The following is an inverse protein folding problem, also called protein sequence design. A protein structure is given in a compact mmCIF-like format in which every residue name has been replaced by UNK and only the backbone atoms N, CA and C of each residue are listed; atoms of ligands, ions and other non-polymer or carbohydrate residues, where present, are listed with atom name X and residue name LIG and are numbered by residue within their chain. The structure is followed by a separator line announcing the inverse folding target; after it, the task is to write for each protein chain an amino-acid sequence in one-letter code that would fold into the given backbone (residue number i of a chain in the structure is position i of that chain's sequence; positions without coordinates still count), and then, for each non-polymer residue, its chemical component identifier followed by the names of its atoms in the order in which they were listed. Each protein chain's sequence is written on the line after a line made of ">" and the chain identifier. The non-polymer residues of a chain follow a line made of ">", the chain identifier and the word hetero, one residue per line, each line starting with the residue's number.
data_IF_617241617406
#
_entry.id   IF_617241617406
#
_cell.length_a   1.000
_cell.length_b   1.000
_cell.length_c   1.000
_cell.angle_alpha   90.00
_cell.angle_beta   90.00
_cell.angle_gamma   90.00
#
_symmetry.space_group_name_H-M   'P 1'
#
loop_
_entity.id
_entity.type
_entity.pdbx_description
1 polymer ?
#
# COMPACT_ATOMS: atom_id res chain seq x y z
N UNK A 1 20.72 -41.57 -19.23
CA UNK A 1 19.50 -40.88 -18.15
C UNK A 1 20.14 -40.31 -16.88
N UNK A 2 21.31 -40.59 -16.07
CA UNK A 2 21.71 -40.16 -14.56
C UNK A 2 22.41 -39.29 -14.59
N UNK A 3 22.93 -38.86 -15.60
CA UNK A 3 24.06 -37.73 -15.41
C UNK A 3 23.61 -35.95 -16.11
N UNK A 4 22.42 -36.42 -16.94
CA UNK A 4 21.40 -35.29 -17.37
C UNK A 4 20.46 -34.20 -15.99
N UNK A 5 20.51 -34.72 -15.01
CA UNK A 5 20.36 -33.93 -13.63
C UNK A 5 20.89 -33.15 -12.64
N UNK A 6 22.10 -33.08 -13.06
CA UNK A 6 23.02 -32.45 -11.98
C UNK A 6 23.20 -31.04 -12.47
N UNK A 7 22.18 -30.56 -13.45
CA UNK A 7 22.44 -28.83 -13.67
C UNK A 7 20.98 -28.40 -12.53
N UNK A 8 20.36 -28.75 -11.92
CA UNK A 8 19.90 -28.44 -10.96
C UNK A 8 20.84 -27.99 -9.73
N UNK A 9 20.97 -26.81 -9.15
CA UNK A 9 21.36 -26.61 -7.70
C UNK A 9 20.80 -27.85 -6.26
N UNK A 10 21.07 -27.54 -5.16
CA UNK A 10 20.37 -28.15 -4.50
C UNK A 10 18.82 -27.62 -4.36
N UNK A 11 18.37 -28.27 -4.02
CA UNK A 11 16.44 -28.56 -3.59
C UNK A 11 16.16 -27.12 -3.11
N UNK A 12 15.45 -26.12 -3.37
CA UNK A 12 15.16 -25.54 -2.45
C UNK A 12 14.99 -25.04 -0.91
N UNK A 13 14.47 -26.52 -0.15
CA UNK A 13 14.46 -26.91 0.54
C UNK A 13 15.62 -27.06 1.29
N UNK A 14 16.69 -27.41 1.33
CA UNK A 14 17.95 -27.40 1.22
C UNK A 14 18.52 -26.31 1.39
N UNK A 15 18.60 -25.17 0.51
CA UNK A 15 19.07 -23.65 0.11
C UNK A 15 18.60 -23.11 1.70
N UNK A 16 17.15 -22.99 2.01
CA UNK A 16 16.38 -22.48 3.40
C UNK A 16 16.80 -23.52 4.60
N UNK A 17 17.24 -24.48 4.57
CA UNK A 17 17.62 -25.09 5.87
C UNK A 17 18.94 -24.50 5.80
N UNK A 18 19.57 -24.40 4.98
CA UNK A 18 21.29 -23.37 4.72
C UNK A 18 21.23 -22.12 5.07
N UNK A 19 20.42 -21.27 4.73
CA UNK A 19 20.34 -20.25 5.25
C UNK A 19 20.03 -19.96 6.45
N UNK A 20 18.95 -20.81 6.87
CA UNK A 20 18.86 -20.82 8.76
C UNK A 20 20.16 -21.53 9.76
N UNK A 21 20.40 -22.40 9.16
CA UNK A 21 21.79 -22.73 9.87
C UNK A 21 23.17 -21.77 9.72
N UNK A 22 23.21 -20.89 8.59
CA UNK A 22 24.10 -19.90 8.49
C UNK A 22 23.48 -18.76 9.76
N UNK A 23 21.95 -18.29 9.63
CA UNK A 23 21.94 -17.49 10.38
C UNK A 23 21.58 -18.08 12.01
N UNK A 24 21.90 -18.71 12.18
CA UNK A 24 22.13 -19.55 13.66
C UNK A 24 23.53 -19.71 13.67
N UNK A 25 24.70 -19.51 12.65
CA UNK A 25 25.67 -19.04 13.27
C UNK A 25 26.15 -17.79 13.56
N UNK A 26 25.15 -16.81 12.79
CA UNK A 26 25.60 -15.42 12.81
C UNK A 26 25.11 -15.07 14.22
N UNK A 27 24.25 -15.74 14.61
CA UNK A 27 23.45 -15.07 16.20
C UNK A 27 24.49 -15.29 17.07
N UNK A 28 26.06 -15.91 17.19
CA UNK A 28 27.14 -16.08 17.90
C UNK A 28 27.88 -15.53 17.76
N UNK A 29 28.08 -15.32 15.89
CA UNK A 29 29.53 -14.66 16.11
C UNK A 29 29.37 -13.29 15.36
N UNK A 30 28.52 -12.75 15.07
CA UNK A 30 28.14 -11.25 14.54
C UNK A 30 27.72 -10.38 15.90
N UNK A 31 27.89 -9.17 15.70
CA UNK A 31 28.66 -8.65 14.98
C UNK A 31 31.07 -8.27 15.65
N UNK A 32 30.24 -9.62 16.96
CA UNK A 32 31.71 -9.62 17.57
C UNK A 32 33.06 -10.02 16.61
N UNK A 33 32.44 -11.20 16.48
CA UNK A 33 33.78 -12.99 16.11
C UNK A 33 33.99 -12.97 14.53
N UNK A 34 33.20 -12.71 14.19
CA UNK A 34 32.89 -12.47 12.42
C UNK A 34 32.08 -11.46 12.36
N UNK A 35 32.52 -9.94 12.13
CA UNK A 35 32.40 -8.62 11.98
C UNK A 35 32.22 -8.56 10.25
N UNK A 36 32.72 -8.83 9.53
CA UNK A 36 32.52 -8.97 7.80
C UNK A 36 31.37 -10.10 7.49
N UNK A 37 30.58 -10.40 8.00
CA UNK A 37 30.02 -11.35 7.81
C UNK A 37 28.94 -10.90 6.50
N UNK A 38 28.09 -10.05 6.42
CA UNK A 38 27.49 -9.53 5.29
C UNK A 38 28.34 -9.15 4.31
N UNK A 39 29.28 -8.50 4.74
CA UNK A 39 30.58 -8.03 3.22
C UNK A 39 30.80 -9.66 2.66
N UNK A 40 31.47 -10.54 3.52
CA UNK A 40 32.09 -11.56 2.57
C UNK A 40 30.62 -11.83 1.78
N UNK A 41 29.57 -12.27 2.38
CA UNK A 41 27.94 -12.65 1.50
C UNK A 41 27.98 -11.53 0.49
N UNK A 42 28.09 -10.49 0.17
CA UNK A 42 28.06 -9.14 -0.91
C UNK A 42 29.39 -9.54 -1.55
N UNK A 43 30.26 -10.02 -1.21
CA UNK A 43 31.44 -9.77 -2.28
C UNK A 43 31.54 -10.95 -2.82
N UNK A 44 30.39 -12.44 -2.54
CA UNK A 44 30.37 -13.52 -3.05
C UNK A 44 29.37 -13.42 -4.24
N UNK A 45 28.55 -12.21 -4.62
CA UNK A 45 27.64 -12.30 -5.54
C UNK A 45 27.99 -12.32 -6.75
N UNK A 46 29.19 -11.60 -6.97
CA UNK A 46 29.98 -11.81 -8.18
C UNK A 46 30.11 -13.16 -8.89
N UNK A 47 29.87 -14.49 -8.14
CA UNK A 47 29.80 -15.54 -8.15
C UNK A 47 28.77 -16.26 -8.91
N UNK A 48 27.93 -15.74 -9.12
CA UNK A 48 26.37 -16.42 -9.86
C UNK A 48 25.01 -16.20 -9.06
N UNK A 49 23.78 -16.91 -9.82
CA UNK A 49 22.34 -16.58 -9.55
C UNK A 49 22.79 -17.09 -8.24
N UNK A 50 22.87 -18.19 -8.37
CA UNK A 50 22.93 -19.25 -7.15
C UNK A 50 23.03 -18.63 -6.06
N UNK A 51 24.38 -17.59 -5.95
CA UNK A 51 24.61 -17.02 -4.84
C UNK A 51 23.77 -15.78 -4.33
N UNK A 52 22.91 -14.80 -5.39
CA UNK A 52 22.13 -13.74 -4.91
C UNK A 52 20.85 -14.49 -4.58
N UNK A 53 20.43 -15.62 -5.21
CA UNK A 53 19.24 -16.73 -4.18
C UNK A 53 19.58 -16.65 -2.49
N UNK A 54 21.26 -17.40 -2.84
CA UNK A 54 21.20 -17.55 -1.17
C UNK A 54 21.45 -15.93 -0.44
N UNK A 55 21.60 -15.21 -0.85
CA UNK A 55 21.54 -13.65 -0.38
C UNK A 55 20.62 -13.11 0.15
N UNK A 56 19.52 -13.38 -0.50
CA UNK A 56 18.27 -13.16 -0.57
C UNK A 56 17.49 -14.16 0.51
N UNK A 57 17.87 -15.37 0.63
CA UNK A 57 17.04 -16.41 1.38
C UNK A 57 17.91 -16.17 2.88
N UNK A 58 19.12 -15.52 2.81
CA UNK A 58 19.79 -15.56 4.11
C UNK A 58 18.82 -14.23 4.65
N UNK A 59 19.12 -13.10 3.81
CA UNK A 59 18.33 -11.89 4.23
C UNK A 59 17.12 -12.71 4.88
N UNK A 60 16.13 -12.81 4.57
CA UNK A 60 14.37 -13.35 4.82
C UNK A 60 15.16 -14.59 5.84
N UNK A 61 15.63 -15.35 6.30
CA UNK A 61 16.08 -15.86 7.41
C UNK A 61 16.39 -14.89 8.69
N UNK A 62 17.19 -14.52 8.17
CA UNK A 62 17.34 -12.83 9.01
C UNK A 62 16.07 -12.19 9.86
N UNK A 63 15.58 -11.86 8.63
CA UNK A 63 14.72 -11.41 9.12
C UNK A 63 13.24 -12.10 10.27
N UNK A 64 13.06 -13.03 9.57
CA UNK A 64 12.48 -13.87 10.08
C UNK A 64 12.83 -14.28 11.58
N UNK A 65 13.96 -14.80 12.06
CA UNK A 65 14.45 -15.44 13.41
C UNK A 65 14.63 -14.05 14.43
N UNK A 66 15.63 -12.89 13.60
CA UNK A 66 16.11 -11.63 14.66
C UNK A 66 15.47 -10.38 14.48
N UNK A 67 14.74 -10.27 13.30
CA UNK A 67 14.15 -8.44 13.08
C UNK A 67 13.03 -8.53 13.38
N UNK A 68 12.05 -9.24 12.66
CA UNK A 68 10.16 -9.07 12.91
C UNK A 68 9.37 -9.45 14.22
N UNK A 69 8.49 -8.86 14.48
CA UNK A 69 8.36 -8.43 15.59
C UNK A 69 7.36 -8.94 15.90
N UNK A 70 6.56 -10.06 14.62
CA UNK A 70 5.54 -10.96 14.73
C UNK A 70 5.23 -12.05 15.67
N UNK A 71 6.59 -12.53 16.16
CA UNK A 71 6.73 -13.79 17.20
C UNK A 71 7.00 -13.39 18.64
N UNK A 72 6.48 -13.39 19.52
CA UNK A 72 6.65 -12.50 20.73
C UNK A 72 8.08 -13.50 21.38
N UNK A 73 9.06 -12.47 21.55
CA UNK A 73 10.38 -12.71 21.97
C UNK A 73 10.25 -12.90 23.51
N UNK A 74 11.45 -13.52 23.91
CA UNK A 74 12.05 -13.24 25.39
C UNK A 74 12.86 -12.17 25.38
N UNK A 75 13.16 -11.67 26.46
CA UNK A 75 13.96 -10.47 26.60
C UNK A 75 15.54 -10.65 26.44
N UNK A 76 16.17 -12.11 26.53
CA UNK A 76 17.55 -12.33 25.86
C UNK A 76 17.42 -12.07 24.60
N UNK A 77 16.81 -12.62 23.37
CA UNK A 77 16.24 -12.79 22.06
C UNK A 77 16.09 -11.21 22.04
N UNK A 78 15.31 -10.40 22.31
CA UNK A 78 15.37 -8.75 22.16
C UNK A 78 16.76 -8.07 22.19
N UNK A 79 17.58 -8.67 23.10
CA UNK A 79 19.10 -8.23 23.48
C UNK A 79 19.39 -8.54 21.79
N UNK A 80 19.56 -10.12 21.95
CA UNK A 80 20.35 -10.20 20.81
C UNK A 80 20.09 -9.55 19.57
N UNK A 81 18.55 -9.33 19.22
CA UNK A 81 18.10 -8.82 17.94
C UNK A 81 18.33 -7.23 17.83
N UNK A 82 18.70 -6.39 18.88
CA UNK A 82 19.16 -5.48 19.05
C UNK A 82 20.24 -5.02 18.91
N UNK A 83 21.31 -6.08 19.22
CA UNK A 83 22.61 -6.19 19.11
C UNK A 83 23.17 -6.26 17.82
N UNK A 84 22.33 -7.37 17.32
CA UNK A 84 22.79 -7.37 15.42
C UNK A 84 21.99 -6.11 15.19
N UNK A 85 20.68 -5.88 15.05
CA UNK A 85 20.47 -4.59 14.30
C UNK A 85 21.49 -3.30 14.40
N UNK A 86 22.03 -3.19 15.72
CA UNK A 86 22.69 -2.16 16.11
C UNK A 86 24.12 -2.08 14.85
N UNK A 87 24.34 -3.40 14.99
CA UNK A 87 26.11 -3.84 14.35
C UNK A 87 25.32 -4.03 12.99
N UNK A 88 24.26 -4.24 12.20
CA UNK A 88 24.28 -3.88 10.84
C UNK A 88 23.66 -2.71 10.26
N UNK A 89 22.88 -1.57 11.20
CA UNK A 89 23.53 -0.19 11.27
C UNK A 89 24.51 0.46 11.00
N UNK A 90 25.30 -0.07 11.69
CA UNK A 90 26.41 0.66 11.73
C UNK A 90 27.40 0.36 10.63
N UNK A 91 27.44 -1.12 10.62
CA UNK A 91 28.74 -1.61 9.64
C UNK A 91 27.72 -2.33 8.30
N UNK A 92 26.84 -2.71 8.10
CA UNK A 92 26.47 -3.34 6.64
C UNK A 92 25.57 -3.44 5.73
N UNK A 93 24.49 -2.22 6.44
CA UNK A 93 23.49 -2.35 6.19
C UNK A 93 23.28 -1.14 4.77
N UNK A 94 24.28 -0.12 4.87
CA UNK A 94 24.72 0.93 3.63
C UNK A 94 24.92 -0.40 2.47
N UNK A 95 25.70 -0.86 2.88
CA UNK A 95 26.01 -1.69 1.79
C UNK A 95 25.20 -3.17 1.56
N UNK A 96 24.85 -3.48 2.01
CA UNK A 96 22.98 -4.17 1.91
C UNK A 96 22.10 -3.56 0.92
N UNK A 97 21.74 -1.71 1.10
CA UNK A 97 21.33 -1.01 1.13
C UNK A 97 22.16 -0.89 -1.53
N UNK A 98 22.98 -0.66 -0.88
CA UNK A 98 23.55 -0.82 -2.78
C UNK A 98 24.05 -1.99 -3.02
N UNK A 99 24.23 -3.75 -2.44
CA UNK A 99 24.10 -4.18 -3.12
C UNK A 99 22.45 -4.48 -3.91
N UNK A 100 21.58 -4.08 -2.99
CA UNK A 100 20.02 -4.57 -3.56
C UNK A 100 20.11 -3.28 -4.96
N UNK A 101 20.31 -2.50 -4.72
CA UNK A 101 20.38 -1.40 -6.46
C UNK A 101 21.13 -1.97 -7.43
N UNK A 102 22.61 -2.21 -6.91
CA UNK A 102 23.80 -3.19 -8.18
C UNK A 102 22.54 -5.01 -8.65
N UNK A 103 21.77 -5.25 -7.68
CA UNK A 103 21.28 -6.41 -8.27
C UNK A 103 19.50 -6.13 -9.04
N UNK A 104 19.04 -4.77 -8.38
CA UNK A 104 17.94 -4.49 -9.15
C UNK A 104 18.28 -3.61 -10.48
N UNK A 105 19.64 -3.44 -10.56
CA UNK A 105 19.75 -2.63 -12.62
C UNK A 105 19.83 -3.52 -13.06
N UNK A 106 20.70 -4.89 -12.87
CA UNK A 106 21.02 -6.35 -13.39
C UNK A 106 19.89 -7.24 -13.81
N UNK A 107 19.26 -7.91 -12.69
CA UNK A 107 18.32 -9.05 -13.26
C UNK A 107 17.01 -8.31 -13.55
N UNK A 108 16.28 -7.30 -13.56
CA UNK A 108 14.99 -7.20 -14.01
C UNK A 108 14.88 -7.96 -15.54
N UNK A 109 15.81 -7.50 -15.84
CA UNK A 109 15.98 -8.55 -18.06
C UNK A 109 16.57 -10.36 -17.47
N UNK A 110 16.80 -10.37 -16.66
CA UNK A 110 17.75 -11.25 -16.61
C UNK A 110 17.56 -12.64 -15.73
N UNK A 111 16.43 -12.64 -15.07
CA UNK A 111 16.31 -13.27 -14.13
C UNK A 111 15.07 -12.42 -13.12
N UNK A 112 13.59 -12.13 -13.45
CA UNK A 112 12.78 -11.83 -12.70
C UNK A 112 11.88 -12.25 -11.78
N UNK A 113 12.17 -13.39 -11.30
CA UNK A 113 12.26 -14.20 -10.07
C UNK A 113 13.25 -13.70 -9.15
N UNK A 114 14.21 -13.71 -9.54
CA UNK A 114 15.28 -13.29 -8.70
C UNK A 114 15.54 -11.93 -8.11
N UNK A 115 14.99 -11.41 -9.09
CA UNK A 115 14.68 -9.49 -9.02
C UNK A 115 13.37 -9.39 -8.23
N UNK A 116 12.27 -10.73 -8.04
CA UNK A 116 11.43 -10.08 -7.00
C UNK A 116 11.95 -10.45 -5.59
N UNK A 117 12.65 -11.36 -5.60
CA UNK A 117 13.11 -12.19 -3.95
C UNK A 117 13.99 -10.84 -3.93
N UNK A 118 14.79 -10.34 -4.40
CA UNK A 118 16.10 -8.69 -3.91
C UNK A 118 14.47 -7.73 -3.51
N UNK A 119 13.42 -7.46 -4.14
CA UNK A 119 12.21 -6.41 -3.91
C UNK A 119 12.14 -6.60 -2.51
N UNK A 120 11.34 -8.14 -2.15
CA UNK A 120 11.28 -8.57 -1.15
C UNK A 120 11.68 -8.64 -0.36
N UNK A 121 12.75 -8.97 -0.27
CA UNK A 121 14.02 -9.01 1.02
C UNK A 121 14.23 -7.34 1.47
N UNK A 122 14.23 -6.68 0.30
CA UNK A 122 14.63 -4.98 0.69
C UNK A 122 13.20 -4.41 1.23
N UNK A 123 12.15 -4.75 0.76
CA UNK A 123 10.65 -4.40 1.30
C UNK A 123 10.71 -4.57 3.20
N UNK A 124 11.25 -5.92 3.76
CA UNK A 124 11.64 -6.35 5.08
C UNK A 124 12.23 -5.53 5.69
N UNK A 125 13.06 -5.37 5.36
CA UNK A 125 14.29 -4.08 6.24
C UNK A 125 13.58 -3.02 6.18
N UNK A 126 12.55 -1.97 4.88
CA UNK A 126 12.33 -0.46 5.09
C UNK A 126 12.29 0.15 6.45
N UNK A 127 11.11 -0.94 7.43
CA UNK A 127 10.42 -0.70 8.21
C UNK A 127 11.31 -0.03 9.59
N UNK A 128 12.78 -0.40 9.21
CA UNK A 128 13.69 -0.50 11.08
C UNK A 128 15.25 0.04 10.28
N UNK A 129 15.38 0.50 8.75
CA UNK A 129 16.67 0.93 8.16
C UNK A 129 16.36 2.37 8.43
N UNK A 130 17.75 3.30 7.84
CA UNK A 130 17.28 4.25 7.59
C UNK A 130 17.40 5.07 6.49
N UNK A 131 15.96 5.56 6.63
CA UNK A 131 14.86 5.92 5.43
C UNK A 131 16.21 6.56 3.91
N UNK A 132 16.82 7.48 4.17
CA UNK A 132 17.85 7.70 3.16
C UNK A 132 18.26 6.78 2.81
N UNK A 133 18.39 5.47 2.83
CA UNK A 133 19.35 4.31 2.06
C UNK A 133 18.53 4.24 1.14
N UNK A 134 17.20 3.94 1.08
CA UNK A 134 16.25 3.21 0.18
C UNK A 134 15.33 4.96 -0.78
N UNK A 135 15.17 5.82 0.01
CA UNK A 135 14.03 6.94 -0.13
C UNK A 135 15.31 7.95 -0.85
N UNK A 136 15.81 7.82 -1.95
CA UNK A 136 16.91 9.10 -2.38
C UNK A 136 16.56 9.13 -4.35
N UNK A 137 17.05 9.55 -4.81
CA UNK A 137 16.76 10.20 -5.97
C UNK A 137 17.05 9.02 -7.03
N UNK A 138 17.98 8.74 -6.52
CA UNK A 138 18.85 7.16 -7.61
C UNK A 138 18.02 5.72 -7.11
N UNK A 139 17.19 5.43 -6.25
CA UNK A 139 16.86 4.26 -6.17
C UNK A 139 15.15 4.34 -6.46
N UNK A 140 14.91 5.72 -6.12
CA UNK A 140 13.23 6.13 -6.22
C UNK A 140 13.10 6.24 -7.97
N UNK A 141 14.19 6.84 -8.76
CA UNK A 141 13.80 6.44 -10.08
C UNK A 141 14.22 5.30 -10.48
N UNK A 142 14.79 4.22 -9.49
CA UNK A 142 15.03 3.14 -10.63
C UNK A 142 13.39 2.34 -9.94
N UNK A 143 12.94 2.51 -8.90
CA UNK A 143 11.59 2.06 -8.56
C UNK A 143 10.56 1.86 -9.63
N UNK A 144 10.71 3.48 -10.00
CA UNK A 144 9.47 4.06 -10.86
C UNK A 144 9.53 3.32 -12.16
N UNK A 145 10.96 2.83 -12.58
CA UNK A 145 10.69 2.48 -13.76
C UNK A 145 10.72 0.84 -13.36
N UNK A 146 10.98 0.05 -12.98
CA UNK A 146 10.57 -1.27 -12.77
C UNK A 146 9.23 -1.35 -12.27
N UNK A 147 7.94 -0.43 -11.84
CA UNK A 147 6.95 -0.42 -11.56
C UNK A 147 6.45 -0.43 -13.11
N UNK A 148 6.84 0.02 -14.28
CA UNK A 148 6.23 -0.28 -15.76
C UNK A 148 7.49 -1.19 -16.36
N UNK A 149 7.96 -2.09 -15.50
CA UNK A 149 8.43 -3.63 -15.91
C UNK A 149 7.97 -4.20 -16.49
N UNK A 150 7.87 -5.20 -17.57
CA UNK A 150 6.91 -6.25 -18.48
C UNK A 150 6.36 -7.59 -17.61
N UNK A 151 7.23 -7.46 -16.80
CA UNK A 151 7.04 -8.89 -15.53
C UNK A 151 6.09 -8.40 -14.44
N UNK A 152 4.80 -8.35 -14.47
CA UNK A 152 3.67 -8.32 -13.28
C UNK A 152 4.35 -8.34 -11.99
N UNK A 153 4.90 -9.48 -11.57
CA UNK A 153 5.70 -9.76 -10.22
C UNK A 153 6.34 -8.55 -9.91
N UNK A 154 7.24 -7.89 -10.73
CA UNK A 154 8.35 -7.46 -10.51
C UNK A 154 7.39 -5.68 -9.70
N UNK A 155 6.85 -5.40 -10.58
CA UNK A 155 5.73 -4.11 -10.52
C UNK A 155 5.05 -4.59 -9.18
N UNK A 156 4.44 -5.82 -9.15
CA UNK A 156 3.61 -6.28 -7.73
C UNK A 156 4.67 -5.64 -6.43
N UNK A 157 5.98 -6.38 -6.27
CA UNK A 157 7.17 -6.34 -5.09
C UNK A 157 7.75 -5.05 -5.09
N UNK A 158 7.38 -3.97 -6.39
CA UNK A 158 7.97 -2.81 -6.04
C UNK A 158 6.62 -1.96 -5.70
N UNK A 159 5.20 -2.15 -5.79
CA UNK A 159 4.77 -1.38 -5.54
C UNK A 159 4.62 -2.02 -3.48
N UNK A 160 4.92 -3.13 -3.26
CA UNK A 160 5.00 -3.41 -1.77
C UNK A 160 6.45 -2.32 -1.25
N UNK A 161 7.15 -2.80 -2.07
CA UNK A 161 8.48 -1.88 -1.78
C UNK A 161 8.49 -0.26 -1.42
N UNK A 162 7.45 0.69 -2.73
CA UNK A 162 6.81 2.06 -1.82
C UNK A 162 6.41 1.80 -1.16
N UNK A 163 5.39 0.91 -0.98
CA UNK A 163 4.12 0.91 0.51
C UNK A 163 4.31 1.02 2.00
N UNK A 164 6.25 0.20 1.97
CA UNK A 164 6.41 0.28 2.80
C UNK A 164 7.54 1.79 3.18
N UNK A 165 7.94 2.37 1.86
CA UNK A 165 8.90 3.34 2.27
C UNK A 165 7.37 4.54 2.99
N UNK A 166 6.42 4.68 1.93
CA UNK A 166 5.66 5.60 2.25
C UNK A 166 5.13 4.95 3.27
N UNK A 167 4.67 4.20 4.20
CA UNK A 167 4.19 3.80 5.43
C UNK A 167 5.19 4.03 6.40
N UNK A 168 6.31 4.65 6.61
CA UNK A 168 7.70 4.62 7.34
C UNK A 168 7.46 5.90 8.16
N UNK A 169 6.83 6.11 9.34
CA UNK A 169 6.69 6.99 10.26
C UNK A 169 7.97 7.71 10.20
N UNK A 170 7.56 9.14 10.34
CA UNK A 170 8.34 10.68 10.07
C UNK A 170 7.39 11.71 10.54
N UNK A 171 7.67 12.98 10.75
CA UNK A 171 6.70 14.23 10.77
C UNK A 171 6.12 14.52 9.64
N UNK A 172 5.12 15.21 9.83
CA UNK A 172 4.37 15.51 8.65
C UNK A 172 5.02 16.38 8.02
N UNK A 173 5.74 17.48 7.50
CA UNK A 173 6.36 18.22 6.78
C UNK A 173 7.37 17.48 6.22
N UNK A 174 8.02 16.92 6.44
CA UNK A 174 9.82 15.65 6.13
C UNK A 174 8.47 15.08 5.15
N UNK A 175 7.38 14.00 5.39
CA UNK A 175 6.50 13.22 4.82
C UNK A 175 6.34 13.91 3.61
N UNK A 176 5.79 14.76 3.41
CA UNK A 176 5.11 15.44 2.49
C UNK A 176 6.16 16.17 1.47
N UNK A 177 7.28 16.54 1.97
CA UNK A 177 8.59 16.80 0.91
C UNK A 177 9.23 15.30 0.53
N UNK A 178 9.22 14.20 0.97
CA UNK A 178 9.58 13.04 0.88
C UNK A 178 8.52 12.37 -0.03
N UNK A 179 7.51 12.43 0.14
CA UNK A 179 6.33 12.17 -1.47
C UNK A 179 6.86 12.55 -2.34
N UNK A 180 6.51 14.14 -2.07
CA UNK A 180 7.06 15.13 -3.33
C UNK A 180 8.48 14.56 -4.02
N UNK A 181 9.50 14.39 -3.41
CA UNK A 181 10.88 13.89 -3.93
C UNK A 181 10.78 12.73 -4.32
N UNK A 182 10.55 11.52 -4.17
CA UNK A 182 9.81 10.76 -5.16
C UNK A 182 9.09 10.68 -5.94
N UNK A 183 8.27 11.76 -6.50
CA UNK A 183 8.16 11.53 -7.77
C UNK A 183 6.41 9.88 -8.06
N UNK A 184 6.35 9.81 -7.24
CA UNK A 184 5.20 8.73 -6.71
C UNK A 184 4.31 9.80 -7.09
N UNK A 185 3.80 11.14 -6.72
CA UNK A 185 2.33 11.71 -7.04
C UNK A 185 2.05 11.27 -8.30
N UNK A 186 2.95 12.37 -9.36
CA UNK A 186 2.18 11.92 -10.32
C UNK A 186 2.59 10.81 -11.10
N UNK A 187 3.03 9.72 -10.66
CA UNK A 187 3.06 8.29 -11.38
C UNK A 187 1.56 7.48 -10.90
N UNK A 188 1.39 8.17 -9.64
CA UNK A 188 -0.07 7.48 -9.56
C UNK A 188 -0.97 8.27 -10.09
N UNK A 189 -1.05 9.70 -10.22
CA UNK A 189 -1.82 10.46 -11.17
C UNK A 189 -2.30 9.97 -12.94
N UNK A 190 -1.57 8.98 -13.36
CA UNK A 190 -1.85 8.35 -14.00
C UNK A 190 -2.30 7.70 -14.41
N UNK A 191 -3.03 6.75 -13.06
CA UNK A 191 -4.25 5.59 -13.05
C UNK A 191 -5.51 6.02 -12.88
N UNK A 192 -5.85 7.50 -13.49
CA UNK A 192 -7.12 7.80 -13.58
C UNK A 192 -7.96 7.21 -14.20
N UNK A 193 -7.23 6.31 -15.55
CA UNK A 193 -8.04 5.26 -16.14
C UNK A 193 -7.75 4.13 -16.20
N UNK A 194 -7.75 3.42 -14.44
CA UNK A 194 -6.92 2.30 -13.63
C UNK A 194 -5.70 2.02 -14.03
N UNK A 195 -4.99 0.97 -13.37
CA UNK A 195 -3.89 0.61 -13.45
C UNK A 195 -3.77 -0.34 -15.11
N UNK A 196 -2.51 1.01 -15.13
CA UNK A 196 -1.93 0.63 -16.46
C UNK A 196 -2.02 -1.06 -16.77
N UNK A 197 -2.08 -2.23 -17.50
CA UNK A 197 -1.52 -3.36 -17.63
C UNK A 197 -1.70 -4.70 -16.82
N UNK A 198 -2.81 -4.09 -15.92
CA UNK A 198 -2.86 -5.18 -14.78
C UNK A 198 -4.32 -5.68 -14.65
N UNK A 199 -5.32 -5.60 -15.41
CA UNK A 199 -6.55 -5.35 -15.48
C UNK A 199 -6.42 -7.34 -15.02
N UNK A 200 -6.17 -8.25 -15.61
CA UNK A 200 -6.19 -9.73 -15.33
C UNK A 200 -5.31 -10.59 -14.10
N UNK A 201 -4.92 -9.40 -12.93
CA UNK A 201 -4.12 -9.63 -12.37
C UNK A 201 -4.53 -9.03 -11.18
N UNK A 202 -5.29 -10.30 -10.14
CA UNK A 202 -5.87 -9.70 -8.83
C UNK A 202 -3.97 -9.24 -7.84
N UNK A 203 -3.56 -9.95 -7.96
CA UNK A 203 -2.52 -10.15 -7.27
C UNK A 203 -1.54 -8.50 -7.30
N UNK A 204 -1.36 -8.22 -8.55
CA UNK A 204 -1.13 -6.72 -8.76
C UNK A 204 -2.01 -5.34 -8.46
N UNK A 205 -3.13 -5.70 -8.89
CA UNK A 205 -4.12 -4.81 -8.44
C UNK A 205 -4.53 -4.16 -7.28
N UNK A 206 -4.42 -5.87 -6.47
CA UNK A 206 -4.13 -5.79 -4.72
C UNK A 206 -3.28 -4.61 -4.68
N UNK A 207 -2.06 -5.06 -5.02
CA UNK A 207 -0.66 -4.54 -4.46
C UNK A 207 -0.51 -2.64 -4.87
N UNK A 208 -1.12 -2.34 -5.91
CA UNK A 208 -1.13 -1.08 -6.66
C UNK A 208 -2.62 -0.13 -5.56
N UNK A 209 -3.30 -0.96 -5.66
CA UNK A 209 -4.44 0.00 -4.77
C UNK A 209 -4.52 0.32 -3.40
N UNK A 210 -3.45 -0.88 -2.49
CA UNK A 210 -2.92 -0.90 -1.35
C UNK A 210 -1.62 0.57 -1.32
N UNK A 211 -0.97 0.68 -2.41
CA UNK A 211 -0.05 1.43 -2.12
C UNK A 211 -0.79 3.22 -2.74
N UNK A 212 -1.62 3.29 -3.60
CA UNK A 212 -2.49 3.84 -3.49
C UNK A 212 -2.87 4.50 -2.26
N UNK A 213 -3.89 3.66 -1.54
CA UNK A 213 -4.53 3.86 -0.57
C UNK A 213 -3.49 4.47 0.91
N UNK A 214 -2.36 3.56 1.00
CA UNK A 214 -1.88 3.88 1.85
C UNK A 214 -0.96 5.41 1.68
N UNK A 215 -0.51 5.89 0.49
CA UNK A 215 -0.10 7.33 -0.24
C UNK A 215 -1.25 8.54 0.28
N UNK A 216 -2.77 8.16 -0.35
CA UNK A 216 -3.59 9.22 0.16
C UNK A 216 -3.72 9.13 1.71
N UNK A 217 -3.75 8.28 2.13
CA UNK A 217 -3.91 8.12 3.97
C UNK A 217 -2.75 8.91 4.37
N UNK A 218 -1.44 8.81 3.80
CA UNK A 218 -0.37 9.13 4.85
C UNK A 218 -0.59 11.18 4.19
N UNK A 219 -0.57 10.74 3.21
CA UNK A 219 -0.92 12.56 3.31
C UNK A 219 -1.77 13.25 3.91
N UNK A 220 -3.12 12.52 4.45
CA UNK A 220 -4.51 13.29 5.15
C UNK A 220 -3.38 13.37 5.94
N UNK A 221 -3.26 12.29 6.55
CA UNK A 221 -2.88 12.19 8.10
C UNK A 221 -1.80 13.34 8.67
N UNK A 222 -0.97 13.56 7.81
CA UNK A 222 0.25 14.17 7.78
C UNK A 222 -0.37 15.90 7.69
N UNK A 223 -1.54 16.01 6.57
CA UNK A 223 -2.13 17.48 6.46
C UNK A 223 -2.92 17.39 7.70
N UNK A 224 -3.77 16.47 8.52
CA UNK A 224 -4.45 16.87 9.46
C UNK A 224 -3.49 17.05 10.47
N UNK A 225 -2.39 16.41 11.15
CA UNK A 225 -1.60 16.48 12.30
C UNK A 225 -1.02 17.98 12.07
N UNK A 226 -0.80 18.78 11.00
CA UNK A 226 -0.54 19.72 10.44
C UNK A 226 -1.40 21.32 11.17
N UNK A 227 -2.39 20.71 11.19
CA UNK A 227 -3.76 21.61 11.15
C UNK A 227 -3.99 21.63 12.64
N UNK A 228 -3.78 20.71 13.03
CA UNK A 228 -4.45 20.18 14.60
C UNK A 228 -3.35 20.98 15.28
N UNK A 229 -1.86 20.78 14.83
CA UNK A 229 -0.82 21.36 15.81
C UNK A 229 -1.04 22.82 16.20
N UNK A 230 -0.98 23.45 15.43
CA UNK A 230 -1.50 24.75 14.81
C UNK A 230 -2.67 25.05 15.91
N UNK A 231 -3.33 24.54 15.86
CA UNK A 231 -4.77 24.25 16.96
C UNK A 231 -4.32 24.85 18.27
N UNK A 232 -4.07 23.36 18.75
CA UNK A 232 -3.26 23.24 19.90
C UNK A 232 -2.16 24.04 20.30
N UNK A 233 -1.54 24.77 19.56
CA UNK A 233 -0.42 25.91 19.99
C UNK A 233 -1.26 27.06 20.28
N UNK A 234 -1.99 27.57 19.53
CA UNK A 234 -2.96 28.78 19.93
C UNK A 234 -3.92 28.48 20.87
N UNK A 235 -4.38 27.59 21.08
CA UNK A 235 -5.34 27.51 21.71
C UNK A 235 -4.61 27.60 23.51
N UNK A 236 -3.28 27.20 23.37
CA UNK A 236 -2.51 27.25 24.68
C UNK A 236 -1.98 29.04 24.69
N UNK A 237 -2.18 30.03 23.79
CA UNK A 237 -1.38 31.34 24.24
C UNK A 237 0.15 31.20 23.74
N UNK A 238 0.33 29.91 23.40
CA UNK A 238 2.16 30.17 22.93
C UNK A 238 2.06 31.07 21.27
N UNK A 239 3.30 31.92 21.54
CA UNK A 239 3.14 32.70 20.20
C UNK A 239 4.03 31.72 19.85
N UNK A 240 3.43 31.15 18.06
CA UNK A 240 4.21 30.38 16.93
C UNK A 240 5.19 31.07 16.74
N UNK A 241 6.43 30.59 16.86
CA UNK A 241 7.37 31.65 15.69
C UNK A 241 7.03 31.61 14.61
N UNK A 242 7.43 32.89 13.61
CA UNK A 242 6.76 33.18 12.24
C UNK A 242 7.47 31.87 11.55
N UNK A 243 8.51 31.67 11.55
CA UNK A 243 9.30 30.69 10.70
C UNK A 243 8.05 29.54 10.90
N UNK A 244 7.83 28.60 12.07
CA UNK A 244 7.27 27.98 12.07
C UNK A 244 5.46 27.32 11.44
N UNK A 245 5.40 28.88 11.65
CA UNK A 245 4.27 29.11 11.28
C UNK A 245 4.22 29.11 9.49
N UNK A 246 4.88 29.60 8.88
CA UNK A 246 5.33 29.20 7.57
C UNK A 246 5.27 27.93 7.03
N UNK A 247 6.13 27.61 7.44
CA UNK A 247 6.54 25.98 7.70
C UNK A 247 5.32 24.98 7.76
N UNK A 248 4.19 25.38 8.53
CA UNK A 248 3.57 24.11 8.61
C UNK A 248 2.51 24.94 8.01
N UNK A 249 2.25 25.75 7.46
CA UNK A 249 1.11 26.71 6.26
C UNK A 249 1.60 25.81 4.65
N UNK A 250 2.90 26.09 4.65
CA UNK A 250 3.54 25.06 3.42
C UNK A 250 3.68 23.85 3.49
N UNK A 251 3.32 23.39 4.63
CA UNK A 251 3.16 21.52 4.65
C UNK A 251 1.60 21.51 4.27
N UNK A 252 0.81 22.11 5.03
CA UNK A 252 -0.69 22.02 4.11
C UNK A 252 -1.17 22.11 2.92
N UNK A 253 -0.17 23.51 2.49
CA UNK A 253 -0.39 23.22 0.90
C UNK A 253 0.13 22.67 0.06
N UNK A 254 1.03 21.86 0.32
CA UNK A 254 1.91 20.94 -0.45
C UNK A 254 0.89 20.03 -0.13
N UNK A 255 0.47 19.01 1.25
CA UNK A 255 -0.41 18.41 0.84
C UNK A 255 -1.49 18.35 0.28
N UNK A 256 -2.06 19.26 0.69
CA UNK A 256 -3.40 19.83 -0.43
C UNK A 256 -3.37 19.44 -1.46
N UNK A 257 -2.44 20.21 -2.12
CA UNK A 257 -1.98 20.10 -3.63
C UNK A 257 -1.78 18.37 -4.12
N UNK A 258 -0.90 17.66 -3.47
CA UNK A 258 -0.32 16.31 -3.63
C UNK A 258 -1.69 15.54 -3.64
N UNK A 259 -2.95 16.14 -2.35
CA UNK A 259 -4.23 15.12 -2.43
C UNK A 259 -5.00 15.62 -3.55
N UNK A 260 -5.45 16.65 -4.24
CA UNK A 260 -6.07 17.17 -5.10
C UNK A 260 -5.32 16.60 -6.41
N UNK A 261 -4.07 16.10 -6.73
CA UNK A 261 -3.65 15.59 -7.68
C UNK A 261 -3.96 13.93 -7.70
N UNK A 262 -4.38 13.18 -6.69
CA UNK A 262 -4.26 11.66 -6.49
C UNK A 262 -5.86 11.61 -6.86
N UNK A 263 -6.54 12.76 -6.21
CA UNK A 263 -8.00 12.25 -5.75
C UNK A 263 -8.80 11.52 -7.04
N UNK A 264 -8.35 11.97 -8.22
CA UNK A 264 -8.87 11.41 -9.80
C UNK A 264 -8.45 9.83 -9.53
N UNK A 265 -7.16 9.77 -9.49
CA UNK A 265 -6.80 7.71 -9.59
C UNK A 265 -7.53 7.05 -8.37
N UNK A 266 -7.39 7.55 -7.21
CA UNK A 266 -8.18 7.14 -5.83
C UNK A 266 -9.82 7.16 -6.12
N UNK A 267 -10.57 8.16 -6.60
CA UNK A 267 -11.59 7.58 -7.48
C UNK A 267 -12.30 6.76 -8.48
N UNK A 268 -11.08 6.77 -9.33
CA UNK A 268 -11.00 5.67 -10.48
C UNK A 268 -10.63 4.11 -9.74
N UNK A 269 -9.89 3.96 -9.15
CA UNK A 269 -10.18 2.49 -8.16
C UNK A 269 -11.32 2.58 -7.57
N UNK A 270 -11.27 3.92 -6.51
CA UNK A 270 -12.81 3.36 -5.47
C UNK A 270 -13.93 2.74 -6.16
N UNK A 271 -14.33 3.62 -7.86
CA UNK A 271 -15.39 3.53 -8.13
C UNK A 271 -14.79 1.61 -9.39
N UNK A 272 -14.23 1.02 -8.93
CA UNK A 272 -13.79 -0.25 -9.60
C UNK A 272 -14.80 -1.35 -8.96
N UNK A 273 -15.46 -2.62 -9.68
CA UNK A 273 -15.96 -3.34 -9.73
C UNK A 273 -15.41 -4.53 -9.09
N UNK A 274 -13.77 -4.35 -8.78
CA UNK A 274 -13.10 -5.31 -8.29
C UNK A 274 -12.60 -4.86 -7.12
N UNK A 275 -13.49 -5.61 -5.82
CA UNK A 275 -13.01 -5.71 -4.52
C UNK A 275 -12.11 -5.67 -3.95
N UNK A 276 -10.97 -5.98 -4.43
CA UNK A 276 -8.89 -6.44 -4.23
C UNK A 276 -8.71 -4.60 -4.59
N UNK A 277 -9.60 -3.95 -5.29
CA UNK A 277 -9.09 -2.42 -5.83
C UNK A 277 -9.83 -1.58 -5.20
N UNK A 278 -10.98 -1.72 -4.78
CA UNK A 278 -12.17 -0.94 -4.42
C UNK A 278 -11.79 -1.10 -2.47
N UNK A 279 -11.66 -2.15 -1.58
CA UNK A 279 -11.99 -2.58 -0.50
C UNK A 279 -10.33 -1.59 0.22
N UNK A 280 -9.41 -1.86 -0.37
CA UNK A 280 -8.06 -1.07 0.03
C UNK A 280 -7.99 0.69 0.78
N UNK A 281 -9.01 1.20 -0.31
CA UNK A 281 -9.31 2.74 -0.04
C UNK A 281 -10.58 3.16 0.80
N UNK A 282 -11.34 1.87 1.35
CA UNK A 282 -12.13 2.40 2.56
C UNK A 282 -11.83 3.08 3.65
N UNK A 283 -10.72 2.69 4.47
CA UNK A 283 -10.20 2.90 5.49
C UNK A 283 -9.98 4.58 5.39
N UNK A 284 -9.01 5.28 3.93
CA UNK A 284 -8.85 6.40 3.55
C UNK A 284 -9.88 7.08 3.46
N UNK A 285 -11.28 6.90 3.13
CA UNK A 285 -12.64 7.45 2.63
C UNK A 285 -13.25 7.76 3.70
N UNK A 286 -12.89 6.89 4.99
CA UNK A 286 -13.55 7.38 6.20
C UNK A 286 -12.75 8.37 6.91
N UNK A 287 -11.05 8.15 6.76
CA UNK A 287 -10.48 9.04 7.55
C UNK A 287 -10.57 10.62 6.78
N UNK A 288 -10.60 10.92 5.22
CA UNK A 288 -10.86 11.26 4.63
C UNK A 288 -12.65 13.00 4.73
N UNK A 289 -13.16 11.76 5.36
CA UNK A 289 -14.70 12.04 5.35
C UNK A 289 -14.77 13.07 6.88
N UNK A 290 -13.95 12.15 8.03
CA UNK A 290 -13.68 12.87 9.21
C UNK A 290 -12.57 14.18 8.70
N UNK A 291 -11.93 14.17 8.49
CA UNK A 291 -11.17 15.62 7.96
C UNK A 291 -12.43 16.65 7.37
N UNK A 292 -12.79 16.34 6.82
CA UNK A 292 -13.99 17.22 5.65
C UNK A 292 -15.06 17.92 7.05
N UNK A 293 -15.51 16.52 7.95
CA UNK A 293 -16.26 16.74 8.98
C UNK A 293 -15.62 18.15 10.23
N UNK A 294 -14.36 18.36 10.27
CA UNK A 294 -13.39 18.71 10.95
C UNK A 294 -13.40 20.55 9.97
N UNK A 295 -13.15 20.23 8.96
CA UNK A 295 -13.11 21.28 8.15
C UNK A 295 -14.63 22.27 8.04
N UNK A 296 -15.78 21.28 7.91
CA UNK A 296 -16.83 22.28 7.66
C UNK A 296 -17.00 23.26 9.24
N UNK A 297 -16.80 22.34 10.44
CA UNK A 297 -17.33 22.71 11.45
C UNK A 297 -15.90 24.17 11.73
N UNK A 298 -14.95 23.74 11.17
CA UNK A 298 -14.05 25.72 11.52
C UNK A 298 -14.91 26.70 10.39
N UNK A 299 -15.62 26.00 8.86
CA UNK A 299 -16.04 26.87 7.98
C UNK A 299 -17.07 27.26 8.17
N UNK A 300 -17.51 27.66 9.65
CA UNK A 300 -19.19 27.62 9.72
C UNK A 300 -20.14 27.12 9.04
N UNK A 301 -19.70 25.68 8.80
CA UNK A 301 -20.89 24.69 8.10
C UNK A 301 -20.95 24.94 6.51
N UNK A 302 -19.99 25.16 6.19
CA UNK A 302 -19.57 25.42 4.36
C UNK A 302 -18.17 24.46 4.78
N UNK A 303 -18.65 24.13 3.32
CA UNK A 303 -17.48 23.14 2.67
C UNK A 303 -16.78 23.90 1.28
N UNK A 304 -15.87 24.13 1.11
CA UNK A 304 -15.48 24.47 -0.56
C UNK A 304 -15.98 23.99 -2.05
N UNK A 305 -15.89 24.98 -2.64
CA UNK A 305 -16.33 24.29 -3.98
C UNK A 305 -15.73 23.22 -4.28
N UNK A 306 -14.00 22.47 -4.39
CA UNK A 306 -13.40 21.16 -4.43
C UNK A 306 -14.06 19.84 -3.75
N UNK A 307 -14.20 20.38 -2.41
CA UNK A 307 -14.26 19.55 -1.24
C UNK A 307 -15.71 19.19 -1.66
N UNK A 308 -16.76 19.83 -2.07
CA UNK A 308 -18.30 19.24 -2.32
C UNK A 308 -18.46 18.32 -3.50
N UNK A 309 -17.06 19.30 -4.80
CA UNK A 309 -16.88 17.77 -5.58
C UNK A 309 -16.59 16.62 -4.92
N UNK A 310 -15.80 16.84 -4.28
CA UNK A 310 -14.94 15.65 -3.75
C UNK A 310 -16.08 14.65 -3.08
N UNK A 311 -17.08 15.06 -2.59
CA UNK A 311 -18.06 14.76 -1.49
C UNK A 311 -19.18 14.13 -2.61
N UNK A 312 -19.16 14.63 -3.65
CA UNK A 312 -20.25 14.20 -4.74
C UNK A 312 -19.84 12.68 -5.61
N UNK A 313 -18.19 12.82 -5.56
CA UNK A 313 -17.21 11.36 -6.53
C UNK A 313 -17.15 10.64 -5.21
N UNK A 314 -17.29 10.50 -3.73
CA UNK A 314 -17.90 9.32 -3.29
C UNK A 314 -18.63 9.12 -2.87
N UNK A 315 -19.79 10.11 -2.69
CA UNK A 315 -21.05 9.76 -2.83
C UNK A 315 -21.37 8.39 -3.89
N UNK A 316 -20.66 8.97 -5.40
CA UNK A 316 -21.11 7.98 -6.81
C UNK A 316 -20.16 6.76 -6.75
N UNK A 317 -19.32 6.92 -5.91
CA UNK A 317 -18.02 5.79 -5.67
C UNK A 317 -18.77 4.90 -5.01
N UNK A 318 -19.59 5.03 -3.61
CA UNK A 318 -20.29 4.44 -2.54
C UNK A 318 -21.99 3.57 -3.66
N UNK A 319 -22.28 4.13 -4.82
CA UNK A 319 -23.43 3.75 -5.19
C UNK A 319 -22.73 2.16 -5.34
N UNK A 320 -21.47 2.25 -6.55
CA UNK A 320 -20.59 1.37 -6.96
C UNK A 320 -20.06 0.24 -5.78
N UNK A 321 -19.58 0.14 -5.10
CA UNK A 321 -19.19 -0.38 -3.98
C UNK A 321 -20.32 -1.07 -3.14
N UNK A 322 -21.54 -0.87 -3.23
CA UNK A 322 -22.65 -1.76 -2.63
C UNK A 322 -23.38 -2.46 -3.48
N UNK A 323 -23.15 -2.37 -5.06
CA UNK A 323 -23.25 -3.51 -5.68
C UNK A 323 -22.86 -5.02 -5.26
N UNK A 324 -23.42 -5.92 -6.13
CA UNK A 324 -23.23 -7.34 -5.98
C UNK A 324 -21.90 -6.61 -7.21
N UNK A 325 -20.98 -7.71 -7.04
CA UNK A 325 -19.98 -8.39 -7.79
C UNK A 325 -20.71 -8.72 -9.49
N UNK A 326 -20.26 -8.54 -10.76
CA UNK A 326 -21.09 -8.43 -11.39
C UNK A 326 -20.91 -10.35 -12.38
N UNK A 327 -20.02 -10.68 -11.52
CA UNK A 327 -19.82 -12.53 -11.66
C UNK A 327 -21.06 -13.15 -10.45
N UNK A 328 -21.54 -12.41 -9.50
CA UNK A 328 -22.14 -12.92 -8.73
C UNK A 328 -22.68 -14.47 -8.61
N UNK A 329 -22.32 -15.18 -7.95
CA UNK A 329 -23.12 -16.58 -7.62
C UNK A 329 -24.67 -16.72 -6.73
N UNK A 330 -24.89 -15.17 -6.67
CA UNK A 330 -26.30 -15.13 -6.05
C UNK A 330 -27.18 -14.71 -7.62
N UNK A 331 -27.50 -15.67 -7.98
CA UNK A 331 -28.65 -15.41 -8.82
C UNK A 331 -30.27 -15.33 -8.12
N UNK A 332 -30.59 -14.43 -8.26
CA UNK A 332 -31.99 -13.90 -8.03
C UNK A 332 -32.33 -14.25 -6.37
N UNK A 333 -31.22 -13.88 -5.44
CA UNK A 333 -31.45 -13.50 -4.03
C UNK A 333 -31.31 -15.33 -3.50
N UNK A 334 -31.36 -16.06 -4.07
CA UNK A 334 -31.18 -17.51 -3.57
C UNK A 334 -30.55 -18.45 -4.06
N UNK A 335 -29.38 -19.52 -3.49
CA UNK A 335 -28.55 -20.61 -4.06
C UNK A 335 -29.79 -21.49 -5.33
N UNK A 336 -29.61 -20.42 -6.53
CA UNK A 336 -29.76 -21.95 -7.76
C UNK A 336 -28.57 -22.79 -7.34
N UNK A 337 -28.55 -23.90 -6.99
CA UNK A 337 -27.52 -24.74 -7.45
C UNK A 337 -27.19 -25.53 -6.16
N UNK A 338 -26.17 -26.31 -6.46
CA UNK A 338 -25.72 -27.73 -6.07
C UNK A 338 -25.50 -26.93 -4.25
N UNK A 339 -24.96 -27.87 -3.23
CA UNK A 339 -25.04 -27.89 -1.85
C UNK A 339 -23.72 -26.73 -2.01
N UNK A 340 -22.76 -26.79 -2.46
CA UNK A 340 -21.30 -26.06 -2.77
C UNK A 340 -22.01 -24.88 -3.13
N UNK A 341 -22.06 -24.55 -4.24
CA UNK A 341 -22.92 -23.25 -4.90
C UNK A 341 -23.51 -22.31 -3.77
N UNK A 342 -24.35 -23.32 -3.11
CA UNK A 342 -25.06 -22.56 -2.53
C UNK A 342 -24.48 -22.28 -0.43
N UNK A 343 -23.38 -22.95 -0.65
CA UNK A 343 -22.22 -22.31 0.44
C UNK A 343 -21.52 -21.16 -0.61
N UNK A 344 -21.15 -21.14 -1.43
CA UNK A 344 -20.60 -19.82 -2.17
C UNK A 344 -21.38 -18.72 -1.97
N UNK A 345 -22.99 -19.13 -2.40
CA UNK A 345 -23.50 -17.73 -2.71
C UNK A 345 -24.08 -17.16 -1.35
N UNK A 346 -24.12 -18.01 -0.31
CA UNK A 346 -24.26 -17.99 1.76
C UNK A 346 -22.69 -16.86 1.59
N UNK A 347 -21.25 -17.04 1.85
CA UNK A 347 -20.21 -16.64 1.52
C UNK A 347 -20.42 -15.12 1.33
N UNK A 348 -20.60 -15.49 -0.32
CA UNK A 348 -20.49 -13.82 -1.37
C UNK A 348 -21.89 -12.92 -0.39
N UNK A 349 -22.81 -13.59 -0.02
CA UNK A 349 -24.26 -12.62 0.63
C UNK A 349 -23.52 -11.93 1.81
N UNK A 350 -22.58 -12.91 2.37
CA UNK A 350 -22.25 -12.37 4.00
C UNK A 350 -21.33 -11.34 3.43
N UNK A 351 -20.85 -11.04 2.51
CA UNK A 351 -19.21 -10.46 2.42
C UNK A 351 -19.65 -9.21 2.12
N UNK A 352 -20.61 -9.25 0.82
CA UNK A 352 -21.84 -7.84 0.33
C UNK A 352 -22.16 -7.10 1.71
N UNK A 353 -22.87 -7.93 2.78
CA UNK A 353 -23.50 -7.34 3.49
C UNK A 353 -22.85 -6.84 4.47
N UNK A 354 -21.56 -7.10 4.75
CA UNK A 354 -20.48 -6.72 5.71
C UNK A 354 -20.22 -5.22 4.78
N UNK A 355 -19.50 -5.34 3.77
CA UNK A 355 -19.04 -4.14 2.96
C UNK A 355 -20.76 -3.20 2.56
N UNK A 356 -21.71 -3.37 2.50
CA UNK A 356 -22.96 -2.28 2.60
C UNK A 356 -22.88 -1.93 3.77
N UNK A 357 -22.82 -2.54 4.70
CA UNK A 357 -22.56 -1.72 6.70
C UNK A 357 -21.54 -0.97 6.44
N UNK A 358 -20.81 -0.89 6.03
CA UNK A 358 -19.10 0.00 5.94
C UNK A 358 -19.17 1.06 5.13
N UNK A 359 -19.75 0.83 4.18
CA UNK A 359 -20.39 1.87 2.86
C UNK A 359 -21.72 2.62 2.99
N UNK A 360 -22.72 1.92 4.29
CA UNK A 360 -23.61 2.88 5.00
C UNK A 360 -23.07 3.47 6.13
N UNK A 361 -22.15 3.36 6.74
CA UNK A 361 -21.16 4.24 8.03
C UNK A 361 -20.65 5.34 7.36
N UNK A 362 -20.10 4.88 6.13
CA UNK A 362 -19.82 6.18 5.69
C UNK A 362 -20.81 7.24 4.99
N UNK A 363 -21.60 6.72 3.86
CA UNK A 363 -22.86 7.69 3.45
C UNK A 363 -23.24 8.32 4.57
N UNK A 364 -23.49 7.83 5.97
CA UNK A 364 -24.35 8.66 7.02
C UNK A 364 -23.45 9.33 7.26
N UNK A 365 -21.99 9.44 7.53
CA UNK A 365 -21.08 10.93 8.06
C UNK A 365 -21.20 11.48 7.05
N UNK A 366 -21.16 11.52 5.33
CA UNK A 366 -21.08 12.29 4.58
C UNK A 366 -22.76 12.93 4.99
N UNK A 367 -23.69 12.52 4.91
CA UNK A 367 -24.97 12.77 4.90
C UNK A 367 -25.17 13.89 5.91
N UNK A 368 -24.33 13.84 7.24
CA UNK A 368 -24.21 14.33 8.40
C UNK A 368 -23.67 16.53 7.70
N UNK A 369 -22.67 16.26 7.53
CA UNK A 369 -21.94 17.18 6.67
C UNK A 369 -22.62 17.89 5.10
N UNK A 370 -22.57 17.01 4.11
CA UNK A 370 -23.47 17.34 2.36
C UNK A 370 -24.64 17.14 2.77
N UNK A 371 -25.63 17.64 3.43
CA UNK A 371 -27.05 16.70 3.44
C UNK A 371 -28.15 16.82 2.18
N UNK A 372 -27.78 18.76 1.38
CA UNK A 372 -28.31 18.66 0.19
C UNK A 372 -27.18 17.90 -0.77
N UNK A 373 -26.10 17.44 -1.05
CA UNK A 373 -25.63 16.33 -1.97
C UNK A 373 -26.10 14.89 -1.88
N UNK A 374 -26.28 14.62 -0.62
CA UNK A 374 -26.36 13.21 0.12
C UNK A 374 -28.31 13.26 -0.67
N UNK A 375 -28.87 14.14 -0.33
CA UNK A 375 -30.14 14.02 -0.82
C UNK A 375 -30.43 14.16 -1.87
N UNK A 376 -29.51 14.94 -2.92
CA UNK A 376 -29.60 15.19 -4.80
C UNK A 376 -29.37 13.31 -4.98
N UNK A 377 -28.09 12.99 -4.48
CA UNK A 377 -27.74 11.52 -4.71
C UNK A 377 -29.06 10.62 -4.58
N UNK A 378 -29.55 10.58 -3.38
CA UNK A 378 -30.52 9.56 -3.23
C UNK A 378 -31.94 9.56 -4.04
N UNK A 379 -32.30 11.19 -4.34
CA UNK A 379 -33.06 10.80 -4.86
C UNK A 379 -32.50 10.39 -6.60
N UNK A 380 -31.30 11.13 -7.14
CA UNK A 380 -30.78 10.36 -8.24
C UNK A 380 -30.93 9.14 -8.45
N UNK A 381 -30.51 8.33 -7.35
CA UNK A 381 -30.68 6.84 -7.62
C UNK A 381 -31.96 6.11 -7.68
N UNK A 382 -32.70 6.62 -6.79
CA UNK A 382 -34.40 6.01 -6.87
C UNK A 382 -35.03 6.46 -7.99
N UNK A 383 -34.86 7.55 -8.60
CA UNK A 383 -35.08 8.06 -10.06
C UNK A 383 -35.00 6.92 -11.07
N UNK A 384 -33.59 6.73 -11.13
CA UNK A 384 -32.61 5.63 -11.95
C UNK A 384 -33.48 4.19 -11.62
N UNK A 385 -33.61 3.65 -10.53
CA UNK A 385 -34.51 2.79 -10.08
C UNK A 385 -35.79 2.51 -10.74
N UNK A 386 -36.73 3.72 -10.62
CA UNK A 386 -37.85 3.74 -11.00
C UNK A 386 -38.01 3.55 -12.69
N UNK A 387 -36.87 3.98 -13.32
CA UNK A 387 -36.62 4.55 -14.81
C UNK A 387 -36.74 2.74 -15.09
N UNK A 388 -35.82 2.14 -14.76
CA UNK A 388 -35.14 0.70 -15.08
C UNK A 388 -36.44 -0.35 -14.37
N UNK A 389 -37.46 0.32 -13.84
CA UNK A 389 -38.32 -0.12 -13.61
C UNK A 389 -39.26 -0.02 -14.26
N UNK A 390 -39.44 0.76 -15.17
CA UNK A 390 -40.72 1.05 -16.42
C UNK A 390 -40.73 0.93 -17.56
N UNK A 391 -39.63 -0.02 -17.98
CA UNK A 391 -39.24 -0.12 -19.15
C UNK A 391 -39.34 -1.76 -18.88
N UNK A 392 -39.34 -2.90 -17.72
CA UNK A 392 -39.80 -3.73 -18.04
C UNK A 392 -40.97 -5.27 -18.61
N UNK A 393 -41.41 -4.15 -19.88
CA UNK A 393 -42.13 -5.11 -20.67
C UNK A 393 -41.65 -5.39 -21.71
N UNK A 394 -40.42 -6.29 -21.72
CA UNK A 394 -40.06 -6.96 -22.73
C UNK A 394 -38.66 -7.41 -22.66
N UNK A 395 -38.27 -8.66 -21.87
CA UNK A 395 -37.28 -9.67 -22.25
C UNK A 395 -35.78 -9.26 -22.10
N UNK A 396 -34.79 -9.71 -21.62
CA UNK A 396 -33.02 -9.56 -21.24
C UNK A 396 -32.56 -9.14 -20.25
N UNK A 397 -32.00 -10.30 -19.25
CA UNK A 397 -30.99 -10.06 -18.16
C UNK A 397 -30.19 -8.59 -18.77
N UNK A 398 -29.88 -7.96 -17.50
CA UNK A 398 -29.07 -6.98 -17.26
C UNK A 398 -28.78 -6.78 -15.56
N UNK A 399 -27.69 -6.61 -15.03
CA UNK A 399 -27.99 -6.51 -13.81
C UNK A 399 -28.44 -5.74 -12.92
N UNK A 400 -28.90 -6.04 -11.62
CA UNK A 400 -30.01 -5.12 -11.27
C UNK A 400 -28.77 -4.51 -9.32
N UNK A 401 -29.29 -3.58 -9.40
CA UNK A 401 -28.33 -2.77 -8.69
C UNK A 401 -28.39 -3.04 -6.82
#
# INVERSE_FOLDING_TARGET
>A
QACADAKSGPAPFLRNKLAQALVAVLQWEYPSAWPSFFHDLIGALPNGDGIVDMFCRILVAVDEDLVTLDIPRSQEESKLSMHIKDGMREHSIADIADAWYKLLCVYPDKDPMLTVSVLQTMTRYISWIDINLVANTKFMSLLMSLLEAPHLGIRAAVAECLTEVVSKRMDAVPKLQLVGSMGIVPRCEQWVNGFPGAADDEELLLRLARLLATLATEIVDSVKRLENNVISLAAVGLNIDDGAMLEVKQGSELGSKQMSALFPAIMAAFKSDVDEVALPLMPFMHAYVARLKTLQKRNQGQLDVQTTLHVRDILSGLAVCARYPSTSACVNGGASGGALEAAAAREEQAAVEEKRRDVFVLFKNISKIAFSESLGFVSGQLQRVIAAGGDGGGAGGGARD
#
